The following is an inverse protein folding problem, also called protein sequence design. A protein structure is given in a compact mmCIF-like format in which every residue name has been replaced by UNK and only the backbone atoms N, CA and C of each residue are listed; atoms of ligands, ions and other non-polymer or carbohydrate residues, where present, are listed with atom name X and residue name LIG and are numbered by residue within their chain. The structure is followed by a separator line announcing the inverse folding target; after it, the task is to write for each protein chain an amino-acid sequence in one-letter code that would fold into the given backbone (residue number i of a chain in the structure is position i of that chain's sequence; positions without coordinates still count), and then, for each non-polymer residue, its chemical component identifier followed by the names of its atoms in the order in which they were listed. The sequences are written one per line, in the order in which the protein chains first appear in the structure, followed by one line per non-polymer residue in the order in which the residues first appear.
data_IF_753544716932
#
_entry.id   IF_753544716932
#
_cell.length_a   1.000
_cell.length_b   1.000
_cell.length_c   1.000
_cell.angle_alpha   90.00
_cell.angle_beta   90.00
_cell.angle_gamma   90.00
#
_symmetry.space_group_name_H-M   'P 1'
#
loop_
_entity.id
_entity.type
_entity.pdbx_description
1 polymer ?
#
# COMPACT_ATOMS: atom_id res chain seq x y z
N UNK A 1 -3.41 21.23 37.10
CA UNK A 1 -4.65 21.49 34.73
C UNK A 1 -4.38 21.67 33.66
N UNK A 2 -3.25 22.80 33.49
CA UNK A 2 -2.61 23.10 32.58
C UNK A 2 -1.61 21.81 31.91
N UNK A 3 -0.65 21.15 32.30
CA UNK A 3 0.13 20.27 32.46
C UNK A 3 -0.85 18.71 31.60
N UNK A 4 -2.34 18.42 32.33
CA UNK A 4 -3.08 17.81 31.72
C UNK A 4 -3.70 17.75 30.96
N UNK A 5 -4.33 19.01 30.14
CA UNK A 5 -4.75 19.36 29.30
C UNK A 5 -4.00 19.45 27.86
N UNK A 6 -2.38 19.90 27.89
CA UNK A 6 -1.31 19.59 27.24
C UNK A 6 -1.19 18.25 26.73
N UNK A 7 -1.26 17.42 27.82
CA UNK A 7 -1.09 15.62 27.76
C UNK A 7 -2.24 15.42 26.78
N UNK A 8 -3.34 15.91 26.98
CA UNK A 8 -4.87 15.23 26.41
C UNK A 8 -4.81 15.34 25.24
N UNK A 9 -3.95 16.83 25.12
CA UNK A 9 -4.04 17.45 22.99
C UNK A 9 -2.50 16.32 22.63
N UNK A 10 -1.74 15.95 23.21
CA UNK A 10 -0.54 15.60 22.64
C UNK A 10 -0.80 13.85 22.33
N UNK A 11 -1.89 13.47 23.40
CA UNK A 11 -2.22 11.95 23.10
C UNK A 11 -3.49 12.13 22.20
N UNK A 12 -4.16 13.10 21.48
CA UNK A 12 -5.44 12.97 20.44
C UNK A 12 -4.61 13.27 18.83
N UNK A 13 -3.22 14.01 19.56
CA UNK A 13 -2.82 13.97 18.18
C UNK A 13 -1.72 12.48 17.51
N UNK A 14 -1.27 12.00 18.43
CA UNK A 14 -0.52 10.44 18.46
C UNK A 14 -1.64 10.01 18.30
N UNK A 15 -3.15 9.73 18.53
CA UNK A 15 -4.06 8.97 18.37
C UNK A 15 -4.35 9.26 16.96
N UNK A 16 -4.14 10.19 16.42
CA UNK A 16 -4.57 10.48 14.78
C UNK A 16 -3.60 9.78 13.87
N UNK A 17 -2.29 9.88 14.08
CA UNK A 17 -1.40 9.31 13.65
C UNK A 17 -1.37 7.55 13.71
N UNK A 18 -0.80 7.20 14.85
CA UNK A 18 -1.72 5.84 14.63
C UNK A 18 -2.81 5.30 13.67
N UNK A 19 -3.44 5.98 14.23
CA UNK A 19 -4.71 5.51 13.31
C UNK A 19 -4.82 5.97 11.49
N UNK A 20 -4.11 7.06 10.75
CA UNK A 20 -3.62 7.25 9.85
C UNK A 20 -2.75 6.18 9.50
N UNK A 21 -1.86 5.66 9.96
CA UNK A 21 -0.41 4.85 9.49
C UNK A 21 -1.27 3.53 9.73
N UNK A 22 -2.22 3.20 10.08
CA UNK A 22 -3.47 1.59 10.24
C UNK A 22 -3.73 1.58 9.26
N UNK A 23 -4.86 3.17 9.02
CA UNK A 23 -5.45 2.77 7.81
C UNK A 23 -5.10 2.57 6.45
N UNK A 24 -3.56 3.31 6.24
CA UNK A 24 -2.44 2.78 5.34
C UNK A 24 -2.42 1.87 5.01
N UNK A 25 -1.26 0.94 6.11
CA UNK A 25 -1.09 -0.55 6.07
C UNK A 25 -2.25 -1.15 5.93
N UNK A 26 -3.72 -1.19 6.44
CA UNK A 26 -5.07 -1.63 5.73
C UNK A 26 -5.35 -1.41 4.66
N UNK A 27 -5.36 -0.22 3.62
CA UNK A 27 -5.23 -0.20 2.29
C UNK A 27 -3.92 -0.70 1.18
N UNK A 28 -2.88 -1.12 2.21
CA UNK A 28 -2.03 -1.97 0.80
C UNK A 28 -2.07 -3.56 1.31
N UNK A 29 -2.40 -3.82 2.34
CA UNK A 29 -2.45 -5.06 2.49
C UNK A 29 -3.83 -5.50 1.52
N UNK A 30 -4.96 -4.69 1.72
CA UNK A 30 -6.29 -4.90 0.23
C UNK A 30 -6.08 -4.74 -0.93
N UNK A 31 -4.96 -3.92 -1.15
CA UNK A 31 -4.47 -3.71 -2.69
C UNK A 31 -2.98 -4.55 -3.19
N UNK A 32 -2.45 -5.40 -2.28
CA UNK A 32 -1.14 -5.97 -2.27
C UNK A 32 -1.61 -6.92 -3.34
N UNK A 33 -2.75 -7.86 -3.37
CA UNK A 33 -2.87 -8.88 -4.42
C UNK A 33 -3.15 -8.35 -6.23
N UNK A 34 -3.56 -7.10 -6.02
CA UNK A 34 -3.90 -6.33 -7.04
C UNK A 34 -2.77 -5.60 -7.27
N UNK A 35 -1.31 -5.50 -7.00
CA UNK A 35 -0.37 -5.41 -7.56
C UNK A 35 0.39 -5.73 -8.50
N UNK A 36 0.54 -5.59 -9.39
CA UNK A 36 1.30 -6.76 -10.51
C UNK A 36 3.14 -6.84 -9.69
N UNK A 37 3.44 -5.97 -9.60
CA UNK A 37 4.78 -6.09 -8.73
C UNK A 37 4.74 -6.89 -7.70
N UNK A 38 3.77 -6.77 -6.79
CA UNK A 38 4.17 -8.06 -5.99
C UNK A 38 3.56 -9.52 -5.90
N UNK A 39 2.47 -9.67 -6.49
CA UNK A 39 2.23 -10.67 -6.88
C UNK A 39 2.60 -11.39 -8.05
N UNK A 40 3.43 -10.63 -9.25
CA UNK A 40 4.18 -11.28 -10.38
C UNK A 40 3.19 -11.56 -11.08
N UNK A 41 2.78 -10.63 -12.29
CA UNK A 41 2.23 -11.29 -13.26
C UNK A 41 2.92 -12.14 -14.18
N UNK A 42 2.34 -13.55 -14.48
CA UNK A 42 1.84 -14.56 -15.90
C UNK A 42 2.45 -13.56 -17.21
N UNK A 43 3.63 -14.00 -18.10
CA UNK A 43 4.44 -13.51 -18.88
C UNK A 43 3.44 -13.40 -20.26
N UNK A 44 2.68 -13.88 -19.83
CA UNK A 44 1.51 -13.39 -21.10
C UNK A 44 0.21 -12.37 -20.57
N UNK A 45 0.34 -11.37 -19.85
CA UNK A 45 -0.27 -10.76 -19.26
C UNK A 45 0.68 -9.33 -19.01
N UNK A 46 1.96 -9.49 -19.15
CA UNK A 46 2.67 -8.03 -19.18
C UNK A 46 2.85 -7.76 -19.96
N UNK A 47 2.20 -6.18 -20.05
CA UNK A 47 1.94 -4.96 -21.42
C UNK A 47 3.65 -4.89 -21.70
N UNK A 48 4.53 -4.90 -20.68
CA UNK A 48 6.18 -4.43 -20.94
C UNK A 48 6.66 -5.47 -22.08
N UNK A 49 6.03 -7.16 -22.09
CA UNK A 49 6.88 -7.79 -23.03
C UNK A 49 6.61 -7.75 -24.34
N UNK A 50 7.44 -7.77 -25.47
CA UNK A 50 7.21 -7.89 -26.71
C UNK A 50 6.37 -8.82 -27.06
N UNK A 51 5.38 -9.01 -27.52
CA UNK A 51 4.84 -10.48 -28.18
C UNK A 51 5.91 -11.73 -28.82
N UNK A 52 6.04 -12.45 -28.62
CA UNK A 52 6.67 -13.43 -29.02
C UNK A 52 6.64 -13.52 -30.01
N UNK A 53 7.08 -12.85 -31.38
CA UNK A 53 7.35 -13.21 -32.80
C UNK A 53 7.58 -14.86 -32.87
N UNK A 54 6.33 -15.58 -32.52
CA UNK A 54 7.31 -16.73 -33.51
C UNK A 54 7.10 -16.89 -34.89
N UNK A 55 8.33 -16.09 -35.41
CA UNK A 55 8.57 -16.35 -36.92
C UNK A 55 9.29 -18.27 -36.77
N UNK A 56 8.03 -18.78 -37.08
CA UNK A 56 8.29 -20.37 -38.07
C UNK A 56 9.22 -19.77 -39.22
N UNK A 57 10.37 -20.09 -38.82
CA UNK A 57 11.34 -20.21 -39.74
C UNK A 57 11.88 -21.73 -39.40
#
# INVERSE_FOLDING_TARGET
LHLINSSCHFVAFLKQVSQAATDLKNFCLQNAHKDPLLVGVPSSDNPFRPPKSCGLL
#
